data_IF_285415205749
#
_entry.id   IF_285415205749
#
_cell.length_a   1.000
_cell.length_b   1.000
_cell.length_c   1.000
_cell.angle_alpha   90.00
_cell.angle_beta   90.00
_cell.angle_gamma   90.00
#
_symmetry.space_group_name_H-M   'P 1'
#
loop_
_entity.id
_entity.type
_entity.pdbx_description
1 polymer ?
#
# COMPACT_ATOMS: atom_id res chain seq x y z
N UNK A 1 11.81 -17.43 -14.04
CA UNK A 1 12.33 -16.60 -14.74
C UNK A 1 12.06 -15.12 -14.16
N UNK A 2 13.18 -14.71 -13.57
CA UNK A 2 13.32 -13.02 -13.67
C UNK A 2 12.82 -12.93 -14.57
N UNK A 3 11.80 -11.86 -14.36
CA UNK A 3 11.77 -11.29 -15.90
C UNK A 3 13.06 -9.89 -16.55
N UNK A 4 13.83 -10.46 -17.11
CA UNK A 4 14.65 -9.79 -17.97
C UNK A 4 14.25 -9.12 -18.32
N UNK A 5 14.51 -8.13 -18.02
CA UNK A 5 13.73 -6.85 -18.82
C UNK A 5 14.77 -6.27 -20.26
N UNK A 6 15.46 -7.53 -20.45
CA UNK A 6 16.08 -7.02 -21.96
C UNK A 6 15.44 -7.89 -23.07
N UNK A 7 14.03 -8.77 -22.74
CA UNK A 7 13.22 -8.99 -23.91
C UNK A 7 12.04 -7.56 -24.26
N UNK A 8 12.52 -6.65 -25.11
CA UNK A 8 11.70 -6.22 -26.22
C UNK A 8 10.80 -5.14 -25.77
N UNK A 9 11.28 -4.36 -24.12
CA UNK A 9 10.38 -3.04 -24.03
C UNK A 9 10.93 -1.77 -24.35
N UNK A 10 10.24 -1.65 -25.63
CA UNK A 10 9.94 -0.12 -26.19
C UNK A 10 9.01 0.90 -25.32
N UNK A 11 9.93 1.58 -24.53
CA UNK A 11 9.98 2.73 -23.63
C UNK A 11 8.67 3.08 -24.47
N UNK A 12 7.13 3.64 -23.88
CA UNK A 12 6.23 4.47 -24.06
C UNK A 12 6.51 5.83 -23.80
N UNK A 13 6.55 6.97 -24.13
CA UNK A 13 6.39 8.07 -24.20
C UNK A 13 5.64 8.58 -22.62
N UNK A 14 5.60 9.77 -21.52
CA UNK A 14 4.56 9.36 -20.60
C UNK A 14 3.22 10.31 -20.94
N UNK A 15 3.85 11.02 -22.47
CA UNK A 15 2.73 11.67 -23.14
C UNK A 15 1.62 10.58 -23.77
N UNK A 16 2.63 9.54 -23.88
CA UNK A 16 1.33 8.33 -24.74
C UNK A 16 0.88 7.55 -23.75
N UNK A 17 1.17 7.73 -22.84
CA UNK A 17 1.05 7.03 -21.28
C UNK A 17 -0.29 7.45 -20.52
N UNK A 18 -0.27 8.87 -20.34
CA UNK A 18 -1.48 9.94 -19.98
C UNK A 18 -2.43 9.44 -20.91
N UNK A 19 -2.41 9.56 -22.14
CA UNK A 19 -3.31 9.46 -23.50
C UNK A 19 -4.31 8.11 -23.44
N UNK A 20 -3.17 6.84 -22.94
CA UNK A 20 -3.65 5.76 -22.63
C UNK A 20 -4.55 5.62 -21.71
N UNK A 21 -4.06 6.26 -20.74
CA UNK A 21 -4.87 5.98 -19.57
C UNK A 21 -6.08 7.30 -19.69
N UNK A 22 -6.53 7.82 -20.38
CA UNK A 22 -6.83 8.72 -20.44
C UNK A 22 -8.63 8.07 -21.55
N UNK A 23 -7.39 7.32 -22.12
CA UNK A 23 -8.69 6.46 -22.98
C UNK A 23 -9.04 5.32 -21.97
N UNK A 24 -8.32 4.76 -21.17
CA UNK A 24 -8.72 3.51 -20.70
C UNK A 24 -9.93 3.81 -19.66
N UNK A 25 -9.64 4.98 -19.05
CA UNK A 25 -10.87 5.67 -18.45
C UNK A 25 -11.92 6.02 -19.35
N UNK A 26 -12.13 6.39 -20.53
CA UNK A 26 -13.00 6.71 -21.55
C UNK A 26 -13.47 5.51 -22.27
N UNK A 27 -12.65 4.45 -22.21
CA UNK A 27 -13.49 3.38 -22.26
C UNK A 27 -13.84 2.48 -21.27
N UNK A 28 -13.85 2.59 -20.37
CA UNK A 28 -14.42 2.08 -18.81
C UNK A 28 -15.82 2.83 -18.56
N UNK A 29 -15.42 4.77 -19.33
CA UNK A 29 -16.68 4.79 -18.67
C UNK A 29 -17.52 4.91 -19.74
N UNK A 30 -17.32 4.09 -20.88
CA UNK A 30 -17.86 4.10 -22.27
C UNK A 30 -18.64 2.34 -22.06
N UNK A 31 -18.25 1.38 -21.57
CA UNK A 31 -18.28 0.03 -21.16
C UNK A 31 -19.57 -0.14 -20.10
N UNK A 32 -19.66 1.34 -19.26
CA UNK A 32 -20.47 0.90 -17.88
C UNK A 32 -21.15 2.32 -17.77
N UNK A 33 -21.30 3.11 -19.00
CA UNK A 33 -22.21 3.91 -19.41
C UNK A 33 -22.29 5.14 -18.14
N UNK A 34 -20.97 5.63 -17.90
CA UNK A 34 -20.78 6.22 -16.84
C UNK A 34 -20.40 8.09 -17.62
N UNK A 35 -20.92 8.78 -17.21
CA UNK A 35 -20.80 10.22 -17.68
C UNK A 35 -19.45 11.00 -17.92
N UNK A 36 -18.54 11.16 -18.69
CA UNK A 36 -17.59 11.99 -19.15
C UNK A 36 -17.13 12.83 -17.28
N UNK A 37 -16.25 12.84 -16.57
CA UNK A 37 -16.29 13.64 -15.24
C UNK A 37 -15.40 15.01 -15.99
N UNK A 38 -16.42 15.74 -15.87
CA UNK A 38 -16.63 17.41 -16.45
C UNK A 38 -16.15 17.75 -15.31
N UNK A 39 -14.75 18.70 -14.84
CA UNK A 39 -14.25 19.36 -14.00
C UNK A 39 -15.20 20.78 -14.15
N UNK A 40 -16.79 20.76 -13.97
CA UNK A 40 -17.59 22.28 -14.14
C UNK A 40 -18.28 21.71 -12.37
N UNK A 41 -18.53 22.12 -11.68
CA UNK A 41 -19.61 22.20 -10.47
C UNK A 41 -20.49 23.58 -11.17
N UNK A 42 -21.46 22.66 -11.25
CA UNK A 42 -22.83 22.89 -11.83
C UNK A 42 -23.57 22.46 -10.93
N UNK A 43 -24.30 23.51 -10.63
CA UNK A 43 -25.35 23.85 -9.05
C UNK A 43 -26.70 23.38 -9.99
N UNK A 44 -26.87 21.39 -9.25
CA UNK A 44 -28.16 20.92 -9.51
C UNK A 44 -29.46 21.06 -8.07
N UNK A 45 -29.91 22.13 -7.87
CA UNK A 45 -30.76 22.00 -7.14
C UNK A 45 -32.00 21.24 -7.27
N UNK A 46 -32.07 20.54 -6.42
CA UNK A 46 -33.78 19.80 -6.59
C UNK A 46 -34.19 19.75 -5.23
N UNK A 47 -35.44 20.18 -5.61
CA UNK A 47 -36.65 20.59 -4.76
C UNK A 47 -36.50 20.55 -3.36
N UNK A 48 -36.72 21.24 -2.15
CA UNK A 48 -37.47 20.69 -1.03
C UNK A 48 -39.10 21.08 -1.33
N UNK A 49 -39.40 20.10 -1.13
CA UNK A 49 -41.21 19.91 -0.01
C UNK A 49 -41.06 18.03 0.79
N UNK A 50 -40.71 18.40 1.77
CA UNK A 50 -41.92 18.76 2.64
C UNK A 50 -41.43 18.71 3.85
N UNK A 51 -41.84 19.57 5.01
CA UNK A 51 -41.72 19.80 6.50
C UNK A 51 -42.94 19.09 6.62
N UNK A 52 -42.84 18.06 7.88
CA UNK A 52 -43.77 18.24 9.12
C UNK A 52 -43.13 18.16 10.02
N UNK A 53 -44.16 19.00 11.05
CA UNK A 53 -43.64 18.65 12.18
C UNK A 53 -43.28 17.75 13.09
N UNK A 54 -42.31 17.57 14.10
CA UNK A 54 -42.82 17.25 15.79
C UNK A 54 -41.51 17.78 16.48
N UNK A 55 -42.32 17.74 17.51
CA UNK A 55 -41.40 18.74 18.14
C UNK A 55 -41.43 17.92 19.52
N UNK A 56 -40.13 18.31 19.76
CA UNK A 56 -39.19 18.12 21.25
C UNK A 56 -40.03 16.86 22.31
N UNK A 57 -39.00 16.63 22.59
CA UNK A 57 -38.29 16.12 24.20
C UNK A 57 -36.55 15.99 24.20
N UNK A 58 -36.30 16.77 25.05
CA UNK A 58 -35.06 17.39 25.64
C UNK A 58 -35.31 16.66 27.26
N UNK A 59 -34.13 15.62 27.12
CA UNK A 59 -34.23 15.52 28.48
C UNK A 59 -32.30 15.79 28.76
N UNK A 60 -32.46 16.86 29.44
CA UNK A 60 -31.62 16.91 29.75
C UNK A 60 -30.49 16.22 31.02
N UNK A 61 -29.35 15.71 30.84
CA UNK A 61 -28.60 15.47 31.85
C UNK A 61 -27.33 15.84 31.99
N UNK A 62 -26.94 17.07 32.40
CA UNK A 62 -25.91 18.12 32.62
C UNK A 62 -24.72 16.90 33.60
N UNK A 63 -23.17 17.32 33.40
CA UNK A 63 -22.43 16.47 33.62
C UNK A 63 -20.87 17.31 33.47
N UNK A 64 -19.81 17.60 34.07
CA UNK A 64 -18.77 18.23 33.95
C UNK A 64 -18.76 19.49 32.89
N UNK A 65 -18.98 20.87 33.38
CA UNK A 65 -17.76 21.68 32.52
C UNK A 65 -17.46 22.50 34.55
N UNK A 66 -16.22 21.91 34.13
CA UNK A 66 -15.44 23.09 35.17
C UNK A 66 -14.06 22.38 35.24
N UNK A 67 -13.74 23.53 33.99
CA UNK A 67 -11.86 23.75 33.46
C UNK A 67 -12.36 24.83 32.68
N UNK A 68 -11.43 25.75 33.02
CA UNK A 68 -11.16 26.87 32.44
C UNK A 68 -10.08 26.55 30.67
N UNK A 69 -10.93 27.08 29.33
CA UNK A 69 -11.03 27.65 28.19
C UNK A 69 -9.12 26.41 27.88
N UNK A 70 -9.49 25.99 26.73
CA UNK A 70 -9.25 25.65 25.70
C UNK A 70 -9.87 25.13 24.66
N UNK A 71 -10.54 26.28 23.52
CA UNK A 71 -11.02 25.78 22.16
C UNK A 71 -10.30 24.83 21.58
N UNK A 72 -10.73 23.99 21.81
CA UNK A 72 -10.35 22.59 21.05
C UNK A 72 -9.71 22.99 19.02
N UNK A 73 -8.83 22.89 19.04
CA UNK A 73 -8.23 22.98 17.32
C UNK A 73 -9.03 22.25 16.08
N UNK A 74 -9.30 22.85 15.11
CA UNK A 74 -10.16 22.32 14.43
C UNK A 74 -9.44 20.70 14.06
N UNK A 75 -8.57 19.98 14.46
CA UNK A 75 -7.83 18.87 14.37
C UNK A 75 -8.73 17.96 15.14
N UNK A 76 -8.43 19.02 16.64
CA UNK A 76 -8.89 17.83 17.66
C UNK A 76 -10.47 17.46 18.01
N UNK A 77 -10.86 18.42 17.16
CA UNK A 77 -12.72 18.19 17.18
C UNK A 77 -12.88 17.07 16.29
N UNK A 78 -12.43 17.01 14.96
CA UNK A 78 -12.57 15.80 13.98
C UNK A 78 -11.93 14.75 14.80
N UNK A 79 -10.81 14.64 15.14
CA UNK A 79 -9.91 13.40 16.17
C UNK A 79 -10.85 12.99 17.07
N UNK A 80 -11.65 13.59 17.96
CA UNK A 80 -12.64 13.50 19.21
C UNK A 80 -13.54 12.56 18.07
N UNK A 81 -14.51 13.23 17.00
CA UNK A 81 -15.64 12.44 16.28
C UNK A 81 -14.84 11.63 15.62
N UNK A 82 -14.17 11.11 15.03
CA UNK A 82 -13.63 9.67 14.25
C UNK A 82 -13.83 8.71 15.34
N UNK A 83 -13.27 8.62 16.46
CA UNK A 83 -13.68 7.50 17.66
C UNK A 83 -12.91 6.13 17.05
N UNK A 84 -11.25 6.06 17.37
CA UNK A 84 -10.41 5.28 16.93
C UNK A 84 -10.26 4.28 18.42
N UNK A 85 -11.06 3.08 17.45
CA UNK A 85 -10.17 1.34 18.65
C UNK A 85 -8.79 1.78 19.10
N UNK A 86 -8.61 2.44 20.67
CA UNK A 86 -7.43 2.54 20.95
C UNK A 86 -6.54 1.26 21.12
N UNK A 87 -6.86 0.22 20.88
CA UNK A 87 -6.50 -0.87 21.61
C UNK A 87 -5.97 -2.13 20.31
N UNK A 88 -6.33 -1.40 19.10
CA UNK A 88 -5.79 -1.73 17.67
C UNK A 88 -4.61 -0.67 17.23
N UNK A 89 -3.53 -1.31 16.30
CA UNK A 89 -2.64 -0.08 16.00
C UNK A 89 -3.33 0.36 13.99
N UNK A 90 -2.80 1.27 14.32
CA UNK A 90 -3.82 1.99 13.00
C UNK A 90 -2.87 1.52 11.64
N UNK A 91 -3.48 1.15 10.99
CA UNK A 91 -2.34 1.53 9.57
C UNK A 91 -2.82 1.90 7.93
N UNK A 92 -2.28 2.20 7.28
CA UNK A 92 -2.12 2.07 6.02
C UNK A 92 -1.54 1.62 4.79
N UNK A 93 -1.93 0.71 3.80
CA UNK A 93 -1.44 -0.32 3.15
C UNK A 93 -1.37 0.94 1.85
N UNK A 94 -0.50 1.12 1.06
CA UNK A 94 0.06 2.12 -0.14
C UNK A 94 0.55 0.37 -0.72
N UNK A 95 -0.48 0.47 -1.93
CA UNK A 95 0.16 -1.02 -3.05
C UNK A 95 0.11 -0.77 -4.58
N UNK A 96 0.24 -1.56 -5.52
CA UNK A 96 0.54 -1.70 -6.75
C UNK A 96 -0.63 -2.69 -6.74
N UNK A 97 -1.12 -3.33 -6.28
CA UNK A 97 -1.97 -4.89 -6.57
C UNK A 97 -1.70 -5.64 -7.27
N UNK A 98 -0.86 -6.29 -7.47
CA UNK A 98 -0.51 -7.50 -7.74
C UNK A 98 -0.86 -8.45 -7.11
N UNK A 99 -1.11 -9.58 -7.45
CA UNK A 99 -1.71 -10.49 -6.34
C UNK A 99 -1.14 -10.92 -5.22
N UNK A 100 0.17 -10.99 -4.40
CA UNK A 100 0.75 -10.91 -3.64
C UNK A 100 0.58 -9.80 -2.27
N UNK A 101 -0.04 -8.11 -3.05
CA UNK A 101 -0.24 -7.41 -2.19
C UNK A 101 -1.84 -7.45 -1.63
N UNK A 102 -3.11 -8.50 -2.71
CA UNK A 102 -4.30 -8.60 -2.20
C UNK A 102 -3.70 -10.11 -1.00
N UNK A 103 -3.33 -10.71 -0.73
CA UNK A 103 -2.30 -11.87 -0.10
C UNK A 103 -1.68 -10.77 1.02
N UNK A 104 -1.28 -10.10 1.52
CA UNK A 104 -0.75 -8.93 2.59
C UNK A 104 -2.24 -8.39 2.89
N UNK A 105 -3.02 -7.67 2.36
CA UNK A 105 -4.45 -7.23 2.73
C UNK A 105 -5.43 -8.55 3.34
N UNK A 106 -5.34 -9.28 2.93
CA UNK A 106 -6.11 -9.98 3.39
C UNK A 106 -5.82 -10.92 4.69
N UNK A 107 -4.37 -11.10 4.96
CA UNK A 107 -3.61 -11.74 5.98
C UNK A 107 -4.05 -10.39 7.15
N UNK A 108 -3.62 -9.49 6.73
CA UNK A 108 -3.79 -8.33 8.34
C UNK A 108 -5.00 -7.88 8.13
N UNK A 109 -6.28 -8.40 7.30
CA UNK A 109 -7.48 -8.17 7.73
C UNK A 109 -7.97 -9.26 8.88
N UNK A 110 -7.04 -10.33 8.93
CA UNK A 110 -7.52 -11.32 10.14
C UNK A 110 -6.22 -11.49 10.95
N UNK A 111 -5.51 -10.44 11.31
CA UNK A 111 -4.91 -9.64 12.38
C UNK A 111 -5.75 -8.92 13.27
N UNK A 112 -6.19 -9.36 14.66
CA UNK A 112 -7.31 -8.64 15.35
C UNK A 112 -6.51 -7.31 16.10
N UNK A 113 -5.17 -7.30 16.30
CA UNK A 113 -4.62 -5.93 16.46
C UNK A 113 -4.27 -5.13 15.44
N UNK A 114 -4.76 -4.95 14.14
CA UNK A 114 -4.37 -4.07 13.20
C UNK A 114 -6.03 -3.47 12.94
N UNK A 115 -6.02 -1.80 12.74
CA UNK A 115 -6.44 -1.15 12.41
C UNK A 115 -6.41 -0.69 11.26
N UNK A 116 -6.94 -1.13 9.62
CA UNK A 116 -6.62 -1.17 9.00
C UNK A 116 -7.44 0.49 7.95
N UNK A 117 -6.98 1.42 8.37
CA UNK A 117 -7.82 3.32 8.25
C UNK A 117 -8.12 3.32 6.59
N UNK A 118 -6.92 2.74 5.64
CA UNK A 118 -6.67 3.02 4.55
C UNK A 118 -5.91 1.89 3.76
N UNK A 119 -6.78 1.87 2.07
CA UNK A 119 -5.67 1.30 1.38
C UNK A 119 -5.82 1.99 0.27
N UNK A 120 -4.12 2.65 0.07
CA UNK A 120 -3.90 3.01 -1.20
C UNK A 120 -3.74 2.54 -2.12
N UNK A 121 -3.70 3.30 -3.32
CA UNK A 121 -3.29 2.63 -5.03
C UNK A 121 -2.47 3.23 -5.23
N UNK A 122 -1.46 3.05 -5.93
CA UNK A 122 -0.33 3.53 -6.55
C UNK A 122 -0.49 2.78 -8.40
N UNK A 123 0.11 3.70 -9.35
CA UNK A 123 -0.55 3.96 -10.73
C UNK A 123 0.86 3.49 -11.24
N UNK A 124 2.03 3.59 -11.18
CA UNK A 124 3.59 3.30 -11.63
C UNK A 124 4.06 2.23 -11.57
N UNK A 125 3.30 1.49 -10.44
CA UNK A 125 3.62 -0.20 -10.17
C UNK A 125 2.77 -1.24 -10.78
N UNK A 126 2.25 -1.82 -10.73
CA UNK A 126 1.90 -2.79 -11.49
C UNK A 126 0.34 -3.44 -12.05
N UNK A 127 -0.37 -2.26 -11.78
CA UNK A 127 -1.54 -2.38 -12.14
C UNK A 127 -1.97 -0.15 -12.30
N UNK A 128 -2.53 0.24 -13.18
CA UNK A 128 -3.28 1.65 -13.77
C UNK A 128 -4.55 2.15 -11.95
N UNK A 129 -4.05 2.90 -11.37
CA UNK A 129 -4.43 3.34 -10.40
C UNK A 129 -5.82 2.84 -9.87
N UNK A 130 -7.25 3.43 -11.15
CA UNK A 130 -8.28 2.74 -10.97
C UNK A 130 -8.76 1.63 -10.86
N UNK A 131 -7.85 0.65 -12.14
CA UNK A 131 -8.04 -0.79 -11.91
C UNK A 131 -7.18 -1.19 -10.88
N UNK A 132 -6.34 -0.82 -9.67
CA UNK A 132 -5.78 -1.09 -8.81
C UNK A 132 -6.75 -0.61 -7.96
N UNK A 133 -7.62 0.01 -7.44
CA UNK A 133 -8.41 0.58 -6.67
C UNK A 133 -9.62 -0.39 -6.78
N UNK A 134 -10.36 -0.77 -7.88
CA UNK A 134 -11.45 -1.83 -8.22
C UNK A 134 -10.70 -2.85 -8.13
N UNK A 135 -9.64 -3.66 -7.76
CA UNK A 135 -9.34 -4.71 -7.05
C UNK A 135 -9.33 -5.05 -5.84
N UNK A 136 -9.04 -4.00 -5.50
CA UNK A 136 -8.81 -4.22 -3.98
C UNK A 136 -10.53 -4.26 -3.59
N UNK A 137 -11.24 -3.09 -4.32
CA UNK A 137 -12.80 -3.62 -3.54
C UNK A 137 -13.70 -4.73 -3.89
N UNK A 138 -13.10 -5.03 -4.88
CA UNK A 138 -13.88 -6.35 -5.97
C UNK A 138 -13.32 -7.31 -4.36
N UNK A 139 -11.39 -7.56 -4.39
CA UNK A 139 -11.25 -8.39 -3.34
C UNK A 139 -11.93 -8.17 -2.00
N UNK A 140 -12.56 -7.04 -1.50
CA UNK A 140 -13.12 -6.73 -0.52
C UNK A 140 -14.51 -7.19 -0.01
N UNK A 141 -15.52 -7.16 -1.23
CA UNK A 141 -16.53 -7.73 -1.31
C UNK A 141 -16.73 -9.01 -1.52
N UNK A 142 -15.72 -9.98 -2.22
CA UNK A 142 -15.57 -10.97 -2.37
C UNK A 142 -15.44 -11.82 -0.78
N UNK A 143 -14.67 -11.07 0.44
CA UNK A 143 -15.25 -11.78 1.52
C UNK A 143 -15.94 -10.82 2.33
N UNK A 144 -16.47 -9.84 1.79
CA UNK A 144 -17.73 -9.26 2.67
C UNK A 144 -17.46 -7.96 3.28
N UNK A 145 -16.20 -7.21 3.10
CA UNK A 145 -15.66 -6.35 3.97
C UNK A 145 -15.64 -4.79 3.31
N UNK A 146 -16.42 -4.29 2.39
CA UNK A 146 -16.45 -3.40 1.79
C UNK A 146 -16.61 -2.00 2.23
N UNK A 147 -17.47 -2.41 3.53
CA UNK A 147 -17.46 -0.99 4.47
C UNK A 147 -16.11 -0.93 5.57
N UNK A 148 -15.39 -1.75 5.39
CA UNK A 148 -14.34 -1.68 6.75
C UNK A 148 -13.18 -1.02 5.95
N UNK A 149 -12.73 -0.61 4.99
CA UNK A 149 -11.71 -0.04 4.56
C UNK A 149 -11.60 0.99 3.37
N UNK A 150 -11.44 2.09 3.54
CA UNK A 150 -11.57 3.16 2.48
C UNK A 150 -10.37 3.08 1.52
N UNK A 151 -10.46 2.94 0.38
CA UNK A 151 -9.70 2.33 -0.77
C UNK A 151 -9.85 4.17 -1.92
N UNK A 152 -7.87 4.12 -1.38
CA UNK A 152 -8.09 5.15 -2.46
C UNK A 152 -7.20 5.21 -3.73
N UNK A 153 -7.45 6.08 -5.01
CA UNK A 153 -6.98 5.90 -6.10
C UNK A 153 -5.99 7.10 -6.18
N UNK A 154 -4.44 6.68 -6.57
CA UNK A 154 -3.49 7.40 -6.46
C UNK A 154 -2.76 7.89 -7.44
N UNK A 155 -1.36 8.57 -7.71
CA UNK A 155 -0.81 8.76 -8.61
C UNK A 155 -0.48 7.67 -9.82
N UNK A 156 -0.78 7.95 -11.09
CA UNK A 156 -0.64 7.57 -12.54
C UNK A 156 0.60 7.01 -13.07
N UNK A 157 1.88 8.39 -12.31
CA UNK A 157 2.75 8.33 -13.10
C UNK A 157 4.26 8.58 -11.96
N UNK A 158 5.37 7.73 -12.04
CA UNK A 158 6.58 8.41 -11.02
C UNK A 158 6.83 9.45 -11.24
N UNK A 159 7.51 10.10 -10.02
CA UNK A 159 7.83 11.76 -10.07
C UNK A 159 8.61 11.79 -10.49
N UNK A 160 9.85 11.15 -11.66
CA UNK A 160 10.66 11.51 -12.54
C UNK A 160 9.96 11.85 -13.69
N UNK A 161 9.38 13.17 -14.86
CA UNK A 161 8.67 13.10 -15.85
C UNK A 161 8.90 11.85 -17.21
N UNK A 162 10.14 10.85 -17.15
CA UNK A 162 10.14 9.94 -18.20
C UNK A 162 10.49 8.45 -17.04
N UNK A 163 10.11 8.48 -15.87
CA UNK A 163 10.30 7.26 -15.15
C UNK A 163 9.51 6.27 -15.93
N UNK A 164 9.89 5.11 -15.80
CA UNK A 164 9.45 3.87 -15.89
C UNK A 164 8.19 3.37 -15.79
N UNK A 165 7.30 3.24 -16.72
CA UNK A 165 5.90 2.43 -16.30
C UNK A 165 5.97 1.35 -17.35
N UNK A 166 5.42 0.27 -16.68
CA UNK A 166 5.17 -1.09 -17.25
C UNK A 166 4.53 -0.98 -18.34
N UNK A 167 4.65 -1.92 -19.21
CA UNK A 167 4.25 -2.04 -20.65
C UNK A 167 2.93 -2.48 -20.47
N UNK A 168 2.15 -2.05 -21.37
CA UNK A 168 0.57 -2.34 -21.26
C UNK A 168 -0.01 -3.95 -21.39
N UNK A 169 1.68 -5.22 -22.18
CA UNK A 169 1.16 -6.28 -21.65
C UNK A 169 1.29 -7.17 -20.37
N UNK A 170 1.84 -6.10 -19.55
CA UNK A 170 1.85 -6.60 -18.41
C UNK A 170 0.46 -5.94 -17.24
N UNK A 171 0.62 -4.92 -17.25
CA UNK A 171 -0.73 -3.85 -17.05
C UNK A 171 -2.28 -4.86 -17.52
N UNK A 172 -2.55 -4.80 -18.73
CA UNK A 172 -3.72 -5.22 -18.73
C UNK A 172 -4.20 -6.54 -18.32
N UNK A 173 -3.11 -7.36 -17.74
CA UNK A 173 -3.36 -8.57 -17.61
C UNK A 173 -3.94 -8.60 -15.59
N UNK A 174 -3.32 -7.55 -15.12
CA UNK A 174 -3.51 -7.17 -13.82
C UNK A 174 -4.64 -6.39 -13.56
N UNK A 175 -4.77 -5.28 -14.60
CA UNK A 175 -6.26 -4.58 -14.21
C UNK A 175 -7.20 -4.76 -14.21
N UNK A 176 -7.39 -6.55 -14.45
CA UNK A 176 -9.10 -6.85 -15.05
C UNK A 176 -8.75 -8.21 -14.91
N UNK A 177 -8.19 -8.97 -13.65
CA UNK A 177 -7.74 -10.38 -13.36
C UNK A 177 -8.77 -10.99 -12.19
N UNK A 178 -9.58 -9.53 -11.00
CA UNK A 178 -10.42 -10.09 -10.37
C UNK A 178 -12.04 -9.58 -11.44
N UNK A 179 -12.17 -8.94 -12.21
CA UNK A 179 -13.39 -8.59 -13.15
C UNK A 179 -13.46 -9.72 -14.10
N UNK A 180 -12.35 -10.54 -14.39
CA UNK A 180 -12.28 -11.70 -15.72
C UNK A 180 -12.51 -12.68 -14.68
N UNK A 181 -14.08 -13.51 -15.66
CA UNK A 181 -14.66 -14.96 -15.11
C UNK A 181 -13.55 -15.82 -15.60
N UNK A 182 -12.31 -15.75 -16.34
CA UNK A 182 -10.85 -16.91 -16.77
C UNK A 182 -10.14 -17.17 -15.68
N UNK A 183 -10.38 -15.86 -14.72
CA UNK A 183 -9.25 -16.29 -13.39
C UNK A 183 -10.32 -16.06 -11.93
N UNK A 184 -11.42 -16.05 -11.91
CA UNK A 184 -12.28 -16.39 -11.34
C UNK A 184 -13.56 -17.01 -11.40
N UNK A 185 -13.95 -18.27 -11.01
CA UNK A 185 -15.16 -18.88 -11.46
C UNK A 185 -16.28 -18.33 -10.95
N UNK A 186 -16.09 -16.49 -10.21
CA UNK A 186 -16.77 -15.69 -9.79
C UNK A 186 -16.48 -14.63 -10.68
N UNK A 187 -17.27 -13.98 -11.58
CA UNK A 187 -17.23 -12.32 -11.51
C UNK A 187 -17.87 -11.83 -10.53
N UNK A 188 -16.50 -10.64 -10.41
CA UNK A 188 -16.90 -9.32 -9.18
C UNK A 188 -17.61 -8.63 -9.27
N UNK A 189 -18.38 -7.90 -10.16
CA UNK A 189 -19.04 -7.20 -10.21
C UNK A 189 -19.31 -6.18 -9.45
N UNK A 190 -18.74 -5.41 -8.53
CA UNK A 190 -18.91 -4.05 -7.59
C UNK A 190 -18.93 -3.29 -7.79
N UNK A 191 -20.06 -1.92 -8.24
CA UNK A 191 -20.37 -0.92 -8.38
C UNK A 191 -19.69 -0.01 -7.34
N UNK A 192 -18.85 -0.49 -6.51
CA UNK A 192 -18.32 0.57 -5.66
C UNK A 192 -17.17 1.32 -6.07
N UNK A 193 -17.55 2.73 -5.86
CA UNK A 193 -16.05 3.66 -6.11
C UNK A 193 -15.12 3.72 -5.53
N UNK A 194 -13.82 3.85 -5.33
CA UNK A 194 -12.92 3.74 -4.30
C UNK A 194 -13.54 5.32 -3.67
N UNK A 195 -12.64 5.99 -2.85
CA UNK A 195 -12.87 6.76 -1.73
C UNK A 195 -13.22 8.31 -2.91
N UNK A 196 -14.08 9.22 -2.36
CA UNK A 196 -13.52 10.26 -2.91
C UNK A 196 -12.40 11.22 -2.87
N UNK A 197 -11.83 11.10 -1.76
CA UNK A 197 -10.50 11.43 -1.40
C UNK A 197 -9.21 10.42 -1.96
N UNK A 198 -8.62 10.89 -2.71
CA UNK A 198 -7.38 10.28 -3.79
C UNK A 198 -6.66 9.49 -2.56
N UNK A 199 -5.58 8.70 -3.05
CA UNK A 199 -4.93 7.93 -2.20
C UNK A 199 -3.70 8.82 -1.62
N UNK A 200 -3.17 10.01 -1.65
CA UNK A 200 -2.54 11.02 -1.25
C UNK A 200 -3.00 11.77 -0.01
N UNK A 201 -4.30 12.09 -0.47
CA UNK A 201 -5.25 12.54 0.32
C UNK A 201 -6.08 11.68 1.65
N UNK A 202 -6.29 10.34 1.84
CA UNK A 202 -6.41 9.25 2.41
C UNK A 202 -4.72 9.35 2.81
N UNK A 203 -3.99 8.96 2.59
CA UNK A 203 -2.52 9.02 3.65
C UNK A 203 -2.67 10.37 4.56
N UNK A 204 -2.52 11.48 3.96
CA UNK A 204 -2.48 13.07 4.57
C UNK A 204 -3.48 12.73 5.46
N UNK A 205 -4.57 12.21 5.72
CA UNK A 205 -6.18 12.74 6.81
C UNK A 205 -6.03 11.68 7.62
N UNK A 206 -5.56 10.31 7.19
CA UNK A 206 -5.36 9.43 8.57
C UNK A 206 -3.98 10.01 8.82
N UNK A 207 -3.14 10.11 8.90
CA UNK A 207 -1.94 10.45 9.32
C UNK A 207 -2.11 11.64 10.71
N UNK A 208 -2.93 12.79 9.57
CA UNK A 208 -3.33 13.65 10.74
C UNK A 208 -4.53 13.85 11.72
N UNK A 209 -5.36 12.79 11.13
CA UNK A 209 -7.00 12.99 11.98
C UNK A 209 -6.65 11.76 12.87
N UNK A 210 -5.54 10.58 13.39
CA UNK A 210 -5.23 9.49 13.78
C UNK A 210 -4.97 10.18 15.40
N UNK A 211 -5.16 9.70 16.34
CA UNK A 211 -5.37 9.96 17.94
C UNK A 211 -3.67 9.00 18.13
N UNK A 212 -3.45 8.45 17.24
CA UNK A 212 -2.10 7.59 17.97
C UNK A 212 -1.35 7.82 16.05
N UNK A 213 0.03 7.06 16.73
CA UNK A 213 0.65 7.00 15.25
C UNK A 213 0.58 6.24 14.49
N UNK A 214 0.57 6.20 13.08
CA UNK A 214 -0.09 5.52 12.11
C UNK A 214 1.00 4.35 11.36
N UNK A 215 0.96 3.43 11.25
CA UNK A 215 2.35 2.69 10.65
C UNK A 215 1.73 2.49 8.95
N UNK A 216 3.01 2.71 8.15
CA UNK A 216 2.43 2.84 6.58
C UNK A 216 2.91 1.31 6.62
N UNK A 217 2.22 0.59 5.47
CA UNK A 217 3.03 -0.39 4.69
C UNK A 217 3.25 -0.50 3.72
N UNK A 218 4.51 -0.46 2.33
CA UNK A 218 4.57 0.25 1.12
C UNK A 218 4.70 -0.98 0.52
N UNK A 219 3.75 -1.50 -0.19
CA UNK A 219 3.80 -2.57 -0.69
C UNK A 219 4.04 -2.01 -2.69
N UNK A 220 3.73 -1.02 -2.69
CA UNK A 220 4.42 -0.69 -4.36
C UNK A 220 5.45 0.38 -4.08
N UNK A 221 5.75 0.97 -5.12
CA UNK A 221 6.52 2.17 -5.07
C UNK A 221 5.95 3.25 -4.53
N UNK A 222 6.77 4.15 -3.85
CA UNK A 222 6.53 4.94 -2.55
C UNK A 222 5.88 6.69 -3.38
N UNK A 223 5.52 6.49 -4.74
CA UNK A 223 4.97 7.53 -5.21
C UNK A 223 4.23 8.51 -4.24
N UNK A 224 3.09 8.07 -4.02
CA UNK A 224 2.17 8.61 -3.11
C UNK A 224 2.31 8.97 -1.77
N UNK A 225 3.60 8.15 -0.91
CA UNK A 225 3.86 8.25 0.23
C UNK A 225 4.66 9.62 0.10
N UNK A 226 5.75 9.97 -1.03
CA UNK A 226 6.75 10.91 -1.40
C UNK A 226 5.70 12.16 -1.29
N UNK A 227 4.88 11.91 -2.52
CA UNK A 227 3.39 13.31 -2.55
C UNK A 227 2.82 13.42 -1.21
N UNK A 228 2.59 12.73 -0.22
CA UNK A 228 1.53 13.45 1.19
C UNK A 228 2.57 13.93 1.80
N UNK A 229 3.84 13.62 1.66
CA UNK A 229 4.97 14.21 2.53
C UNK A 229 5.03 15.78 2.06
N UNK A 230 4.95 16.02 0.53
CA UNK A 230 5.30 17.20 0.13
C UNK A 230 4.00 17.96 0.33
N UNK A 231 3.16 17.66 0.26
CA UNK A 231 1.86 18.30 0.47
C UNK A 231 0.94 18.58 1.55
N UNK A 232 1.77 18.21 2.83
CA UNK A 232 1.86 18.24 4.86
C UNK A 232 3.21 17.58 5.08
N UNK A 233 4.14 18.65 5.36
CA UNK A 233 5.40 17.78 6.16
C UNK A 233 5.04 17.65 7.88
N UNK A 234 3.59 18.56 7.96
CA UNK A 234 3.76 18.16 9.69
C UNK A 234 3.14 16.74 10.12
N UNK A 235 2.80 15.49 8.82
CA UNK A 235 2.32 14.59 8.75
C UNK A 235 3.82 13.20 8.94
N UNK A 236 4.80 14.25 9.26
CA UNK A 236 6.13 12.59 9.69
C UNK A 236 5.75 12.64 10.69
N UNK A 237 5.78 13.37 12.06
CA UNK A 237 5.76 13.14 13.15
C UNK A 237 4.65 12.07 13.86
N UNK A 238 3.89 11.92 12.71
CA UNK A 238 2.54 11.17 12.92
C UNK A 238 3.02 9.48 12.30
N UNK A 239 3.96 9.24 11.60
CA UNK A 239 4.45 8.21 10.87
C UNK A 239 5.07 7.27 12.25
N UNK A 240 4.46 6.24 12.76
CA UNK A 240 5.00 5.44 13.60
C UNK A 240 5.82 4.88 13.11
N UNK A 241 5.78 3.19 12.59
CA UNK A 241 6.91 2.48 11.76
C UNK A 241 6.65 2.80 10.06
N UNK A 242 7.46 3.27 8.96
CA UNK A 242 7.55 2.53 7.26
C UNK A 242 7.74 1.08 7.38
N UNK A 243 7.15 0.14 6.97
CA UNK A 243 7.20 -0.89 6.76
C UNK A 243 7.22 -0.96 4.87
N UNK A 244 8.68 -1.52 4.54
CA UNK A 244 8.76 -1.63 2.81
C UNK A 244 9.01 -2.73 3.03
N UNK A 245 7.93 -3.64 1.73
CA UNK A 245 8.46 -4.88 1.14
C UNK A 245 9.51 -3.98 -0.64
N UNK A 246 10.22 -4.69 -0.53
CA UNK A 246 11.59 -4.79 -1.19
C UNK A 246 12.61 -4.07 -0.70
N UNK A 247 13.31 -3.45 -1.91
CA UNK A 247 14.47 -2.80 -1.75
C UNK A 247 15.92 -4.30 -2.17
N UNK A 248 17.12 -3.73 -2.46
CA UNK A 248 18.40 -4.45 -2.47
C UNK A 248 19.12 -3.15 -1.91
N UNK A 249 19.89 -4.56 -0.46
CA UNK A 249 20.39 -3.50 0.60
C UNK A 249 21.71 -4.72 0.29
N UNK A 250 23.34 -3.63 -0.29
CA UNK A 250 24.53 -4.47 0.25
C UNK A 250 25.87 -3.22 0.92
N UNK A 251 26.67 -3.80 1.15
CA UNK A 251 27.76 -3.23 2.24
C UNK A 251 28.07 -2.45 0.88
N UNK A 252 29.01 -1.09 1.44
CA UNK A 252 29.99 -0.21 0.80
C UNK A 252 30.83 -0.76 0.06
N UNK A 253 31.86 -1.98 0.95
CA UNK A 253 32.70 -2.69 0.40
C UNK A 253 32.40 -3.33 -1.29
N UNK A 254 31.10 -3.79 -1.51
CA UNK A 254 30.59 -4.54 -2.25
C UNK A 254 30.57 -3.67 -3.59
N UNK A 255 30.45 -2.32 -3.42
CA UNK A 255 30.57 -1.64 -4.49
C UNK A 255 31.89 -0.23 -4.55
N UNK A 256 32.50 -0.54 -3.87
CA UNK A 256 34.05 0.30 -3.33
C UNK A 256 34.75 0.53 -4.79
N UNK A 257 34.59 -0.31 -6.07
CA UNK A 257 34.94 -0.04 -7.41
C UNK A 257 34.33 0.62 -8.33
N UNK A 258 32.94 0.63 -8.20
CA UNK A 258 31.79 1.46 -8.66
C UNK A 258 30.91 3.26 -8.38
N UNK A 259 31.37 3.35 -7.21
CA UNK A 259 31.57 4.40 -6.56
C UNK A 259 32.19 5.39 -6.98
N UNK A 260 33.48 5.45 -7.63
CA UNK A 260 34.03 6.60 -7.55
C UNK A 260 33.91 7.46 -9.27
N UNK A 261 33.04 6.71 -9.62
CA UNK A 261 32.18 6.94 -11.20
C UNK A 261 30.60 7.20 -11.13
N UNK A 262 30.28 7.33 -9.41
CA UNK A 262 28.82 7.65 -9.38
C UNK A 262 28.79 9.24 -9.72
N UNK A 263 28.25 9.40 -10.38
CA UNK A 263 27.63 10.87 -10.43
C UNK A 263 26.28 11.80 -9.62
N UNK A 264 26.86 11.48 -8.03
CA UNK A 264 25.29 11.59 -7.26
C UNK A 264 24.65 12.67 -7.70
N UNK A 265 24.62 13.72 -8.98
CA UNK A 265 23.77 14.90 -9.34
C UNK A 265 23.05 14.70 -10.28
N UNK A 266 22.83 13.90 -11.22
CA UNK A 266 22.37 14.29 -12.51
C UNK A 266 21.60 12.77 -12.90
N UNK A 267 20.04 12.82 -13.02
CA UNK A 267 19.24 11.62 -13.14
C UNK A 267 19.35 11.50 -14.54
N UNK A 268 20.38 10.48 -15.07
CA UNK A 268 19.60 9.90 -16.58
C UNK A 268 19.38 8.83 -16.02
N UNK A 269 17.74 8.54 -16.75
CA UNK A 269 17.30 7.53 -16.31
C UNK A 269 17.49 6.04 -17.43
N UNK A 270 17.88 4.90 -16.51
CA UNK A 270 18.26 3.58 -17.44
C UNK A 270 17.13 2.77 -17.49
N UNK A 271 16.81 1.79 -18.26
CA UNK A 271 16.21 0.69 -18.67
C UNK A 271 16.15 -0.30 -17.85
N UNK A 272 17.52 -0.64 -17.56
CA UNK A 272 18.08 -1.46 -16.85
C UNK A 272 18.42 -1.87 -15.20
N UNK A 273 17.23 -2.98 -14.82
CA UNK A 273 16.59 -2.55 -13.29
C UNK A 273 18.17 -3.62 -12.60
N UNK A 274 19.22 -4.05 -13.37
CA UNK A 274 20.52 -4.33 -12.90
C UNK A 274 20.67 -4.64 -11.60
N UNK A 275 19.24 -5.72 -10.82
CA UNK A 275 19.31 -6.21 -9.37
C UNK A 275 18.41 -4.98 -8.71
N UNK A 276 18.11 -4.01 -8.98
CA UNK A 276 17.28 -3.42 -8.01
C UNK A 276 15.97 -3.84 -8.01
N UNK A 277 15.13 -4.04 -6.43
CA UNK A 277 13.52 -4.34 -6.03
C UNK A 277 12.60 -3.15 -7.36
N UNK A 278 11.47 -3.95 -7.84
CA UNK A 278 10.73 -2.66 -8.95
C UNK A 278 10.17 -1.77 -7.68
N UNK A 279 9.82 -2.10 -6.58
CA UNK A 279 9.18 -0.96 -6.25
C UNK A 279 10.10 0.06 -5.69
N UNK A 280 11.67 -0.02 -5.79
CA UNK A 280 12.38 0.85 -5.33
C UNK A 280 12.60 1.59 -6.84
N UNK A 281 12.81 0.88 -7.59
CA UNK A 281 13.61 1.34 -9.25
C UNK A 281 12.35 1.84 -9.98
N UNK A 282 11.02 1.87 -9.86
CA UNK A 282 9.96 2.72 -10.38
C UNK A 282 9.73 3.79 -10.26
N UNK A 283 10.25 4.42 -8.85
CA UNK A 283 10.55 5.47 -8.56
C UNK A 283 10.97 6.06 -7.34
N UNK A 284 12.56 6.14 -8.12
CA UNK A 284 13.68 6.41 -7.01
C UNK A 284 13.76 7.54 -6.69
N UNK A 285 12.99 8.65 -7.54
CA UNK A 285 13.09 10.19 -6.33
C UNK A 285 11.94 9.86 -5.25
N UNK A 286 10.75 9.19 -5.54
CA UNK A 286 10.10 9.02 -4.23
C UNK A 286 10.90 8.49 -3.14
N UNK A 287 11.72 7.11 -3.31
CA UNK A 287 12.61 6.56 -2.37
C UNK A 287 13.41 7.82 -1.88
N UNK A 288 14.08 8.41 -2.56
CA UNK A 288 14.65 9.44 -1.71
C UNK A 288 14.07 10.51 -1.17
N UNK A 289 13.03 11.22 -1.69
CA UNK A 289 12.14 12.06 -0.89
C UNK A 289 11.65 11.39 0.74
N UNK A 290 11.43 10.28 0.55
CA UNK A 290 10.95 9.45 1.86
C UNK A 290 12.17 9.55 2.57
N UNK A 291 13.50 9.01 2.23
CA UNK A 291 14.49 9.13 3.03
C UNK A 291 14.97 10.48 3.75
N UNK A 292 14.85 11.02 2.69
CA UNK A 292 14.96 12.59 3.14
C UNK A 292 14.63 13.08 3.92
N UNK A 293 12.87 12.59 4.47
CA UNK A 293 11.89 13.31 5.34
C UNK A 293 12.11 13.31 6.46
N UNK A 294 12.76 12.48 7.19
CA UNK A 294 13.42 12.33 8.63
C UNK A 294 11.96 11.53 9.63
N UNK A 295 11.55 11.01 8.63
CA UNK A 295 10.76 9.62 8.96
C UNK A 295 11.89 9.04 10.43
N UNK A 296 10.83 8.71 11.74
CA UNK A 296 12.01 8.17 12.41
C UNK A 296 12.17 6.15 12.42
N UNK A 297 11.54 5.89 11.88
CA UNK A 297 11.24 4.18 11.80
C UNK A 297 11.19 3.79 10.37
N UNK A 298 12.31 3.07 9.45
CA UNK A 298 12.40 2.15 8.75
C UNK A 298 12.21 0.55 9.10
N UNK A 299 11.53 0.07 8.61
CA UNK A 299 11.57 -1.38 8.40
C UNK A 299 11.64 -2.31 7.31
N UNK A 300 12.63 -3.06 6.53
CA UNK A 300 12.62 -3.77 5.00
C UNK A 300 12.82 -5.34 5.49
N UNK A 301 12.46 -5.63 4.49
CA UNK A 301 11.70 -7.08 4.00
C UNK A 301 12.43 -6.81 2.48
N UNK A 302 13.43 -7.38 2.31
CA UNK A 302 14.67 -7.00 1.22
C UNK A 302 14.23 -8.36 -0.22
N UNK A 303 14.10 -7.96 -1.19
CA UNK A 303 14.39 -8.64 -1.84
C UNK A 303 14.67 -10.20 -2.01
N UNK A 304 16.29 -10.05 -1.76
CA UNK A 304 16.95 -11.14 -2.02
C UNK A 304 16.62 -12.02 -0.86
N UNK A 305 16.44 -11.69 0.30
CA UNK A 305 14.96 -12.21 1.65
C UNK A 305 14.29 -12.98 1.19
N UNK A 306 13.19 -12.11 0.64
CA UNK A 306 12.23 -12.62 0.09
C UNK A 306 11.93 -13.88 -0.64
N UNK A 307 13.26 -14.06 -1.79
CA UNK A 307 13.17 -15.07 -2.85
C UNK A 307 13.91 -16.29 -2.18
N UNK A 308 13.71 -16.38 -0.52
CA UNK A 308 14.11 -17.71 0.74
C UNK A 308 12.82 -18.08 1.19
N UNK A 309 11.84 -17.50 0.45
CA UNK A 309 10.39 -18.00 1.08
C UNK A 309 10.05 -19.38 0.22
N UNK A 310 8.85 -19.95 0.51
CA UNK A 310 8.74 -21.35 -0.05
C UNK A 310 7.73 -20.57 -1.53
N UNK A 311 8.20 -21.25 -2.63
CA UNK A 311 7.77 -20.84 -3.78
C UNK A 311 6.86 -21.62 -4.86
N UNK A 312 6.19 -22.91 -3.87
CA UNK A 312 4.91 -23.43 -5.09
C UNK A 312 4.02 -24.14 -4.13
N UNK A 313 3.21 -24.52 -4.78
CA UNK A 313 1.85 -25.13 -4.84
C UNK A 313 1.88 -25.91 -4.07
N UNK A 314 3.06 -27.19 -4.39
CA UNK A 314 3.46 -28.16 -3.97
C UNK A 314 3.36 -28.08 -2.21
N UNK A 315 4.62 -27.31 -2.47
CA UNK A 315 5.01 -26.72 -0.44
C UNK A 315 3.74 -26.14 0.47
N UNK A 316 2.94 -25.36 -0.71
CA UNK A 316 1.43 -24.99 0.08
C UNK A 316 0.73 -26.30 0.26
N UNK A 317 0.27 -26.93 -0.52
CA UNK A 317 -0.80 -28.29 0.03
C UNK A 317 0.11 -29.18 1.02
N UNK A 318 1.38 -29.45 1.05
CA UNK A 318 1.94 -30.27 1.87
C UNK A 318 1.96 -29.38 3.32
N UNK A 319 1.86 -28.15 3.39
CA UNK A 319 1.95 -27.71 4.56
C UNK A 319 0.62 -27.12 5.20
N UNK A 320 -0.44 -27.42 4.13
CA UNK A 320 -2.45 -27.45 4.32
C UNK A 320 -2.61 -28.91 4.96
N UNK A 321 -2.21 -29.93 4.74
CA UNK A 321 -2.04 -31.28 4.85
C UNK A 321 -1.68 -31.48 6.86
N UNK A 322 -0.29 -30.80 6.37
CA UNK A 322 0.65 -31.02 7.87
C UNK A 322 -0.14 -30.58 8.85
N UNK A 323 -0.68 -28.92 8.58
CA UNK A 323 -1.50 -28.18 9.57
C UNK A 323 -3.06 -28.76 9.91
N UNK A 324 -3.61 -29.43 8.96
CA UNK A 324 -4.97 -30.00 9.15
C UNK A 324 -5.87 -28.66 8.73
N UNK A 325 -5.05 -28.33 8.12
CA UNK A 325 -6.03 -26.72 7.79
C UNK A 325 -7.00 -26.95 6.40
N UNK A 326 -8.31 -26.96 5.78
CA UNK A 326 -8.72 -26.34 4.94
C UNK A 326 -9.01 -25.32 4.23
N UNK A 327 -8.13 -24.67 3.75
CA UNK A 327 -9.13 -23.46 3.26
C UNK A 327 -10.23 -23.04 2.38
N UNK A 328 -11.15 -21.94 2.04
CA UNK A 328 -12.25 -21.91 1.37
C UNK A 328 -12.06 -21.96 -0.21
N UNK A 329 -13.20 -22.34 -0.99
CA UNK A 329 -12.31 -22.37 -2.53
C UNK A 329 -12.23 -21.53 -2.87
N UNK A 330 -12.32 -20.15 -2.51
CA UNK A 330 -11.75 -18.76 -3.03
C UNK A 330 -10.37 -18.60 -2.79
N UNK A 331 -10.39 -18.58 -1.47
CA UNK A 331 -8.93 -18.13 -1.14
C UNK A 331 -8.17 -19.52 -1.77
N UNK A 332 -8.49 -20.67 -1.28
CA UNK A 332 -7.39 -21.64 -2.34
C UNK A 332 -7.35 -21.16 -4.12
N UNK A 333 -8.45 -20.90 -4.65
CA UNK A 333 -8.07 -20.42 -5.89
C UNK A 333 -7.60 -19.22 -6.27
N UNK A 334 -7.28 -18.21 -5.21
CA UNK A 334 -6.50 -17.56 -5.19
C UNK A 334 -5.16 -17.24 -5.05
N UNK A 335 -4.61 -18.81 -4.46
CA UNK A 335 -3.00 -19.02 -4.03
C UNK A 335 -2.97 -19.83 -5.67
N UNK A 336 -3.61 -20.42 -6.39
CA UNK A 336 -3.56 -21.56 -6.47
C UNK A 336 -3.23 -20.94 -8.34
N UNK A 337 -4.60 -20.38 -8.60
CA UNK A 337 -5.10 -19.92 -9.73
C UNK A 337 -4.84 -18.22 -10.31
N UNK A 338 -4.69 -17.45 -9.36
CA UNK A 338 -4.41 -16.19 -9.91
C UNK A 338 -3.50 -15.74 -10.64
N UNK A 339 -2.45 -16.69 -10.73
CA UNK A 339 -0.77 -16.32 -10.92
C UNK A 339 -1.25 -16.81 -12.54
N UNK A 340 -1.62 -18.32 -12.93
CA UNK A 340 -1.80 -17.98 -14.27
C UNK A 340 -2.78 -16.54 -15.21
N UNK A 341 -3.66 -15.85 -14.33
CA UNK A 341 -4.24 -14.88 -14.75
C UNK A 341 -3.31 -13.42 -15.26
N UNK A 342 -2.31 -13.94 -13.97
CA UNK A 342 -1.25 -12.14 -14.52
C UNK A 342 0.21 -12.80 -15.20
N UNK A 343 -0.11 -13.74 -15.91
CA UNK A 343 0.85 -14.47 -16.70
C UNK A 343 2.04 -14.79 -15.95
N UNK A 344 1.97 -15.07 -14.72
CA UNK A 344 2.84 -15.36 -13.83
C UNK A 344 2.82 -17.32 -13.69
N UNK A 345 4.10 -17.84 -13.16
CA UNK A 345 4.54 -19.21 -13.23
C UNK A 345 3.37 -19.78 -11.79
N UNK A 346 2.49 -20.66 -12.30
CA UNK A 346 1.88 -21.65 -11.50
C UNK A 346 2.87 -22.73 -10.92
N UNK A 347 4.74 -22.49 -10.95
CA UNK A 347 5.65 -23.43 -10.23
C UNK A 347 6.02 -22.74 -9.51
N UNK A 348 5.92 -21.22 -9.76
CA UNK A 348 6.66 -20.38 -8.86
C UNK A 348 5.70 -19.31 -8.22
N UNK A 349 5.35 -19.09 -6.84
CA UNK A 349 4.84 -18.33 -5.87
C UNK A 349 5.48 -17.38 -5.44
N UNK A 350 5.51 -16.20 -5.56
CA UNK A 350 6.36 -15.03 -5.22
C UNK A 350 5.54 -14.43 -3.76
N UNK A 351 5.87 -14.39 -2.90
CA UNK A 351 5.96 -13.74 -1.74
C UNK A 351 6.25 -12.39 -1.00
N UNK A 352 6.09 -11.84 -2.06
CA UNK A 352 7.39 -10.18 -1.68
C UNK A 352 6.26 -9.62 -0.65
N UNK A 353 4.98 -9.41 -1.06
CA UNK A 353 3.69 -8.04 -0.12
C UNK A 353 3.43 -9.21 1.13
N UNK A 354 3.17 -10.45 1.30
CA UNK A 354 2.59 -10.63 2.24
C UNK A 354 4.68 -11.13 3.07
N UNK A 355 5.30 -10.57 3.17
CA UNK A 355 6.13 -11.15 3.97
C UNK A 355 6.55 -9.73 4.42
N UNK A 356 6.07 -8.36 3.75
CA UNK A 356 6.21 -7.38 4.67
C UNK A 356 5.02 -7.38 5.69
N UNK A 357 3.86 -7.71 5.14
CA UNK A 357 2.64 -7.70 6.23
C UNK A 357 3.30 -8.72 7.36
N UNK A 358 3.92 -9.94 7.04
CA UNK A 358 4.24 -10.30 8.41
C UNK A 358 5.20 -10.04 9.13
N UNK A 359 5.88 -9.37 8.49
CA UNK A 359 7.23 -8.95 9.24
C UNK A 359 6.87 -7.74 10.13
N UNK A 360 5.81 -6.65 9.42
CA UNK A 360 5.20 -5.98 10.44
C UNK A 360 4.03 -6.34 11.94
N UNK A 361 3.54 -7.53 11.36
CA UNK A 361 3.06 -7.84 12.66
C UNK A 361 3.83 -8.88 13.56
N UNK A 362 4.94 -9.56 12.89
CA UNK A 362 6.17 -9.71 14.01
C UNK A 362 6.67 -9.04 14.82
N UNK A 363 7.20 -7.48 14.63
CA UNK A 363 7.48 -6.58 15.32
C UNK A 363 6.08 -5.99 16.11
N UNK A 364 5.21 -5.82 15.67
CA UNK A 364 4.26 -4.88 16.20
C UNK A 364 4.25 -5.67 17.44
N UNK A 365 4.00 -7.23 17.42
CA UNK A 365 3.97 -8.48 18.56
C UNK A 365 4.89 -8.78 19.23
N UNK A 366 6.22 -7.88 19.36
CA UNK A 366 7.31 -7.93 19.37
C UNK A 366 8.42 -9.20 19.77
N UNK A 367 7.46 -10.13 18.62
CA UNK A 367 7.88 -11.71 18.38
C UNK A 367 9.59 -11.65 17.92
N UNK A 368 10.18 -12.49 18.89
CA UNK A 368 11.62 -12.88 18.26
C UNK A 368 12.17 -14.13 17.78
N UNK A 369 10.82 -14.67 17.90
CA UNK A 369 11.63 -16.28 17.30
C UNK A 369 10.55 -16.26 16.17
N UNK A 370 10.31 -15.38 15.06
CA UNK A 370 9.02 -15.20 14.14
C UNK A 370 9.61 -15.93 12.46
N UNK A 371 8.96 -16.00 11.46
CA UNK A 371 9.91 -15.65 10.58
C UNK A 371 11.22 -15.23 9.85
N UNK A 372 11.16 -13.60 10.47
CA UNK A 372 12.31 -12.92 10.11
C UNK A 372 13.21 -13.80 11.26
N UNK A 373 14.33 -13.87 11.17
CA UNK A 373 15.46 -14.78 11.95
C UNK A 373 16.55 -13.82 12.56
N UNK A 374 16.61 -12.96 11.35
CA UNK A 374 17.87 -12.12 11.96
C UNK A 374 17.79 -10.71 11.80
N UNK A 375 18.12 -9.32 12.22
CA UNK A 375 17.56 -8.39 12.04
C UNK A 375 19.30 -7.39 11.99
N UNK A 376 19.44 -6.74 10.93
CA UNK A 376 20.60 -5.79 11.02
C UNK A 376 20.15 -4.48 11.03
N UNK A 377 20.05 -3.38 12.24
CA UNK A 377 20.00 -2.09 12.06
C UNK A 377 21.08 -1.11 11.45
N UNK A 378 20.92 -0.12 10.97
CA UNK A 378 21.75 0.73 10.33
C UNK A 378 21.49 1.75 10.23
N UNK A 379 22.26 3.00 10.48
CA UNK A 379 21.86 4.10 10.82
C UNK A 379 21.48 5.40 9.69
N UNK A 380 22.17 5.18 8.66
CA UNK A 380 21.62 5.55 7.23
C UNK A 380 21.96 4.68 6.16
N UNK A 381 21.35 5.09 5.12
CA UNK A 381 20.56 4.51 3.59
C UNK A 381 21.03 5.46 2.70
N UNK A 382 21.45 5.42 1.99
CA UNK A 382 22.45 5.27 0.45
C UNK A 382 21.39 4.89 -0.40
N UNK A 383 20.30 6.12 -1.01
CA UNK A 383 19.70 5.29 -2.91
C UNK A 383 20.57 5.75 -3.14
N UNK A 384 21.39 5.12 -4.27
CA UNK A 384 21.45 5.22 -5.38
C UNK A 384 20.78 5.40 -6.64
N UNK A 385 20.74 6.91 -7.43
CA UNK A 385 20.05 7.40 -8.15
C UNK A 385 21.09 7.88 -9.74
N UNK A 386 22.16 7.22 -9.45
CA UNK A 386 23.66 7.87 -10.20
C UNK A 386 23.64 6.91 -11.23
N UNK A 387 23.96 7.50 -12.92
CA UNK A 387 24.29 7.17 -14.05
C UNK A 387 24.87 6.01 -14.09
N UNK A 388 25.28 5.28 -13.43
CA UNK A 388 25.62 3.37 -13.71
C UNK A 388 24.86 2.63 -14.06
N UNK A 389 24.28 2.73 -15.22
CA UNK A 389 23.44 1.29 -15.79
C UNK A 389 23.11 0.04 -14.35
N UNK A 390 24.51 -0.67 -13.81
CA UNK A 390 24.21 -1.38 -13.22
C UNK A 390 23.93 -1.10 -11.48
N UNK A 391 23.20 0.46 -11.06
CA UNK A 391 23.45 0.64 -9.74
C UNK A 391 22.20 1.21 -9.44
N UNK A 392 21.60 1.69 -10.82
CA UNK A 392 19.73 2.56 -9.95
C UNK A 392 18.93 1.72 -9.66
N UNK A 393 18.42 2.76 -8.44
CA UNK A 393 17.46 2.06 -7.37
C UNK A 393 18.08 0.98 -6.91
N UNK A 394 19.52 0.79 -6.57
CA UNK A 394 19.74 0.12 -5.51
C UNK A 394 19.93 0.41 -3.87
N UNK A 395 19.67 -0.04 -3.07
CA UNK A 395 19.66 0.46 -1.43
C UNK A 395 21.39 0.25 -1.53
N UNK A 396 22.24 1.49 -0.92
CA UNK A 396 23.79 0.85 -1.04
C UNK A 396 23.15 1.32 1.04
N UNK A 397 23.56 0.19 1.65
CA UNK A 397 23.66 0.80 3.15
C UNK A 397 25.33 0.85 3.50
N UNK A 398 25.12 2.20 4.23
CA UNK A 398 26.65 2.67 4.79
C UNK A 398 26.79 1.98 6.52
N UNK A 399 27.60 0.59 6.11
CA UNK A 399 28.03 0.11 7.35
C UNK A 399 29.10 0.83 7.81
N UNK A 400 29.71 1.85 7.48
CA UNK A 400 30.86 2.49 8.28
C UNK A 400 30.48 3.83 8.72
N UNK A 401 29.47 4.45 8.42
CA UNK A 401 28.82 5.94 9.22
C UNK A 401 29.89 7.10 8.62
N UNK A 402 29.85 6.66 7.31
CA UNK A 402 31.41 8.02 6.88
C UNK A 402 30.26 9.32 6.03
N UNK A 403 29.18 9.59 6.58
CA UNK A 403 28.25 10.77 5.85
C UNK A 403 28.22 11.13 8.03
N UNK A 404 27.92 12.30 8.55
CA UNK A 404 27.15 12.94 8.85
C UNK A 404 25.30 12.71 8.79
N UNK A 405 24.94 12.35 9.94
CA UNK A 405 23.43 11.97 9.12
C UNK A 405 23.02 13.36 10.01
N UNK A 406 22.83 14.57 8.45
CA UNK A 406 22.44 15.90 8.67
C UNK A 406 20.64 15.75 8.37
N UNK A 407 19.87 15.32 8.48
CA UNK A 407 18.54 15.06 8.74
C UNK A 407 17.66 14.31 8.11
N UNK A 408 18.15 13.35 7.81
CA UNK A 408 17.64 12.15 7.04
C UNK A 408 16.76 10.84 8.28
N UNK A 409 16.03 10.01 8.20
CA UNK A 409 15.72 8.60 8.31
C UNK A 409 16.95 8.05 9.25
N UNK A 410 16.21 8.60 10.99
CA UNK A 410 17.10 7.60 11.72
C UNK A 410 16.57 6.11 11.98
N UNK A 411 17.55 5.31 12.21
CA UNK A 411 17.29 3.80 12.46
C UNK A 411 16.32 3.31 11.43
N UNK A 412 17.11 2.44 10.45
CA UNK A 412 16.72 1.12 9.56
C UNK A 412 16.85 -0.24 10.34
N UNK A 413 15.68 -1.17 10.21
CA UNK A 413 15.81 -2.37 10.98
C UNK A 413 15.72 -3.02 9.18
N UNK A 414 16.36 -4.16 8.98
CA UNK A 414 16.39 -4.05 7.68
C UNK A 414 16.15 -6.59 8.04
N UNK A 415 15.43 -7.13 7.63
CA UNK A 415 15.47 -8.40 7.68
C UNK A 415 16.85 -9.02 7.08
N UNK A 416 17.41 -9.71 7.30
CA UNK A 416 18.82 -10.62 6.67
C UNK A 416 18.71 -12.16 6.87
N UNK A 417 17.62 -12.67 7.75
CA UNK A 417 17.40 -14.12 7.24
C UNK A 417 16.02 -14.52 7.67
N UNK A 418 15.59 -15.25 6.83
CA UNK A 418 14.07 -16.15 7.34
C UNK A 418 13.99 -17.22 7.79
N UNK A 419 12.78 -18.21 7.95
CA UNK A 419 12.55 -19.23 8.43
C UNK A 419 11.50 -19.70 7.30
N UNK A 420 11.60 -20.55 6.26
CA UNK A 420 10.26 -20.32 4.65
C UNK A 420 9.42 -21.62 5.80
N UNK A 421 9.11 -21.97 6.96
CA UNK A 421 8.31 -22.83 7.37
C UNK A 421 7.67 -22.78 8.20
N UNK A 422 8.34 -21.38 9.81
CA UNK A 422 7.55 -20.44 10.34
C UNK A 422 6.58 -19.67 9.71
N UNK A 423 7.41 -18.98 8.25
CA UNK A 423 6.45 -18.38 7.18
C UNK A 423 5.18 -18.49 7.02
N UNK A 424 5.33 -19.97 6.26
CA UNK A 424 4.07 -20.35 5.40
C UNK A 424 2.99 -21.01 6.83
N UNK A 425 3.45 -21.50 8.13
CA UNK A 425 2.89 -21.91 9.48
C UNK A 425 2.09 -20.71 9.44
N UNK A 426 2.63 -19.57 9.41
CA UNK A 426 2.22 -18.44 10.51
C UNK A 426 0.95 -17.57 9.29
N UNK A 427 1.56 -17.42 8.00
CA UNK A 427 0.65 -17.00 6.92
C UNK A 427 -0.79 -18.50 6.67
N UNK A 428 -0.51 -19.27 6.54
CA UNK A 428 -2.14 -20.45 6.38
C UNK A 428 -2.68 -20.28 7.36
N UNK A 429 -2.32 -20.21 8.87
CA UNK A 429 -2.87 -20.71 9.73
C UNK A 429 -3.60 -19.27 10.12
N UNK A 430 -3.45 -17.74 9.53
CA UNK A 430 -4.15 -16.98 9.68
C UNK A 430 -5.12 -16.66 8.42
N UNK A 431 -4.86 -17.37 7.68
CA UNK A 431 -6.27 -17.24 6.52
C UNK A 431 -7.41 -18.33 6.13
N UNK A 432 -6.78 -19.29 7.18
CA UNK A 432 -7.67 -20.55 7.20
C UNK A 432 -8.93 -20.38 8.28
N UNK A 433 -8.98 -19.13 9.17
CA UNK A 433 -10.23 -19.04 10.22
C UNK A 433 -11.36 -19.16 9.21
N UNK A 434 -12.44 -20.13 9.76
CA UNK A 434 -13.39 -20.49 9.42
C UNK A 434 -15.12 -19.40 9.71
N UNK A 435 -14.30 -18.65 10.46
CA UNK A 435 -14.76 -17.09 10.37
C UNK A 435 -13.83 -16.10 9.09
N UNK A 436 -14.21 -16.09 8.15
CA UNK A 436 -13.26 -15.51 6.92
C UNK A 436 -13.91 -13.92 7.28
N UNK A 437 -12.87 -13.20 7.75
CA UNK A 437 -12.92 -12.23 8.35
C UNK A 437 -14.14 -11.16 9.10
N UNK A 438 -13.70 -11.30 10.26
CA UNK A 438 -14.96 -10.49 10.77
C UNK A 438 -14.88 -8.76 11.05
N UNK A 439 -15.52 -8.77 9.65
CA UNK A 439 -16.13 -7.49 9.14
C UNK A 439 -16.82 -6.91 10.40
N UNK A 440 -15.95 -5.80 10.80
CA UNK A 440 -16.78 -5.21 12.59
C UNK A 440 -17.00 -4.05 11.94
N UNK A 441 -16.81 -3.34 10.73
CA UNK A 441 -17.01 -2.11 10.88
C UNK A 441 -18.57 -1.91 10.23
N UNK A 442 -19.35 -1.16 10.32
CA UNK A 442 -20.43 -0.57 9.38
C UNK A 442 -19.83 0.37 8.33
N UNK A 443 -20.72 0.35 7.11
CA UNK A 443 -20.53 1.38 5.90
C UNK A 443 -20.18 2.93 6.30
N UNK A 444 -21.08 3.44 7.63
CA UNK A 444 -20.98 4.89 8.52
C UNK A 444 -19.84 4.87 9.28
N UNK A 445 -19.02 3.62 9.37
CA UNK A 445 -18.08 3.78 10.01
C UNK A 445 -16.79 3.31 9.67
N UNK A 446 -16.76 3.42 7.99
CA UNK A 446 -15.44 3.51 6.74
C UNK A 446 -14.79 4.80 7.65
N UNK A 447 -13.25 5.08 7.34
CA UNK A 447 -12.74 6.47 8.06
C UNK A 447 -12.70 7.63 6.99
N UNK A 448 -12.93 7.33 5.65
CA UNK A 448 -12.80 8.25 5.24
C UNK A 448 -14.49 8.80 4.79
N UNK A 449 -15.28 8.21 5.45
CA UNK A 449 -16.77 8.54 5.45
C UNK A 449 -17.18 9.06 7.14
N UNK A 450 -16.75 8.55 7.83
CA UNK A 450 -16.05 9.26 9.38
C UNK A 450 -15.33 10.56 9.11
N UNK A 451 -14.60 10.61 8.29
CA UNK A 451 -14.25 12.24 8.36
C UNK A 451 -14.93 12.84 7.41
N UNK A 452 -15.46 12.79 6.87
CA UNK A 452 -16.68 13.75 5.94
C UNK A 452 -17.72 14.12 6.65
N UNK A 453 -18.29 13.11 7.16
CA UNK A 453 -19.38 13.25 8.28
C UNK A 453 -18.88 14.48 9.56
N UNK A 454 -17.62 14.19 9.67
CA UNK A 454 -17.19 14.92 11.00
C UNK A 454 -17.15 16.34 11.37
N UNK A 455 -15.98 16.82 9.49
CA UNK A 455 -15.85 17.99 9.07
C UNK A 455 -16.65 18.28 8.89
N UNK A 456 -17.82 18.16 8.09
CA UNK A 456 -19.12 18.66 7.57
C UNK A 456 -20.00 18.76 9.55
N UNK A 457 -19.63 18.51 10.34
CA UNK A 457 -20.44 18.36 11.13
C UNK A 457 -19.66 19.84 11.92
N UNK A 458 -18.50 20.21 11.53
CA UNK A 458 -17.80 21.44 12.46
C UNK A 458 -17.69 22.15 11.30
N UNK A 459 -18.17 22.30 9.87
CA UNK A 459 -18.14 23.63 8.89
C UNK A 459 -16.47 23.67 8.38
N UNK A 460 -15.84 22.41 8.10
CA UNK A 460 -14.51 22.28 7.95
C UNK A 460 -14.48 21.63 6.49
N UNK A 461 -14.07 22.67 5.48
CA UNK A 461 -14.11 22.20 4.05
C UNK A 461 -12.74 21.78 3.30
#
# INVERSE_FOLDING_TARGET
MEYSADAENKAISSSQFAADSSNAQKQFNDEFGLPPVTNKVENMQHSNAERRDQKATQTATTGCCNSTSSTLSNIELVQNCIAQNINKNPIIIDTDTDIDDLWAILYLMNVPTIDILAVTTVGDGYSAPLYSASNVISMLGLVGCTDDVAVGSGLSTPSLPNGFILSSSILGGIDTYLSSPSCLNQSVNIYLQPSPFDSVELIVYALKYSQQPVDILALGPFTNIAAAIVRDRSIIPKIGTLYVSGGQFKTLASYSSLLPNANLGIYPYTSKTSGSSSNVFLDVLAVQRVDDSGIKKLVAIPSTVQKQLPTNISQVNMKLKQLNITLSPLIYGLITSLAKCTNQSESTIYWWDNSAAQLMVQLQNNVTNGFCTAFQNVESLYILSADADQLFGQGLTDFQNTRPNTNGLSNYTICTQTNSDTFLTEFLTKISSDKLYSCEKTYANRFDLKLQSCMSMYGLD
#
